data_IF_665977558947
#
_entry.id   IF_665977558947
#
_cell.length_a   1.000
_cell.length_b   1.000
_cell.length_c   1.000
_cell.angle_alpha   90.00
_cell.angle_beta   90.00
_cell.angle_gamma   90.00
#
_symmetry.space_group_name_H-M   'P 1'
#
loop_
_entity.id
_entity.type
_entity.pdbx_description
1 polymer ?
#
# COMPACT_ATOMS: atom_id res chain seq x y z
N UNK A 1 -46.31 -17.86 -40.29
CA UNK A 1 -46.90 -16.37 -40.09
C UNK A 1 -45.62 -16.07 -39.40
N UNK A 2 -45.32 -15.10 -40.44
CA UNK A 2 -43.76 -13.97 -40.26
C UNK A 2 -44.34 -13.18 -39.45
N UNK A 3 -43.63 -11.77 -38.70
CA UNK A 3 -42.61 -11.61 -39.33
C UNK A 3 -41.48 -11.19 -38.29
N UNK A 4 -40.18 -11.23 -38.29
CA UNK A 4 -38.95 -9.96 -38.31
C UNK A 4 -39.43 -8.80 -37.67
N UNK A 5 -38.34 -8.30 -36.34
CA UNK A 5 -37.72 -7.13 -36.25
C UNK A 5 -36.67 -7.24 -34.80
N UNK A 6 -35.49 -7.21 -35.18
CA UNK A 6 -34.72 -5.40 -35.27
C UNK A 6 -33.86 -5.14 -34.15
N UNK A 7 -32.58 -5.42 -33.48
CA UNK A 7 -31.65 -4.10 -33.34
C UNK A 7 -32.31 -3.46 -32.00
N UNK A 8 -31.41 -3.14 -30.97
CA UNK A 8 -31.34 -2.00 -30.38
C UNK A 8 -30.39 -1.91 -29.66
N UNK A 9 -28.77 -1.77 -29.58
CA UNK A 9 -28.05 -1.85 -28.02
C UNK A 9 -26.57 -0.62 -28.58
N UNK A 10 -26.05 0.41 -28.00
CA UNK A 10 -25.71 1.52 -28.68
C UNK A 10 -24.36 0.72 -29.25
N UNK A 11 -23.57 1.42 -30.35
CA UNK A 11 -22.48 1.62 -30.74
C UNK A 11 -21.29 2.26 -29.92
N UNK A 12 -20.31 1.61 -29.37
CA UNK A 12 -18.98 2.21 -29.27
C UNK A 12 -18.69 3.29 -29.87
N UNK A 13 -18.48 4.45 -29.29
CA UNK A 13 -18.07 5.64 -30.25
C UNK A 13 -16.54 5.54 -30.51
N UNK A 14 -16.50 5.85 -32.22
CA UNK A 14 -15.23 5.19 -32.88
C UNK A 14 -13.77 6.25 -32.35
N UNK A 15 -12.89 6.10 -32.20
CA UNK A 15 -11.82 5.85 -31.82
C UNK A 15 -11.10 6.53 -32.76
N UNK A 16 -10.05 7.27 -32.68
CA UNK A 16 -9.37 7.85 -33.88
C UNK A 16 -8.57 6.77 -34.70
N UNK A 17 -8.62 6.47 -36.02
CA UNK A 17 -8.07 5.28 -36.96
C UNK A 17 -6.42 5.84 -37.01
N UNK A 18 -5.56 5.22 -36.52
CA UNK A 18 -4.21 5.30 -36.95
C UNK A 18 -3.85 4.91 -38.13
N UNK A 19 -3.50 5.19 -39.60
CA UNK A 19 -2.88 4.84 -40.58
C UNK A 19 -1.85 4.35 -41.01
N UNK A 20 -2.07 3.10 -40.76
CA UNK A 20 -0.90 2.10 -41.40
C UNK A 20 -0.18 2.44 -42.78
N UNK A 21 0.75 2.90 -43.02
CA UNK A 21 1.15 3.11 -44.39
C UNK A 21 1.76 2.35 -44.86
N UNK A 22 1.69 1.10 -45.65
CA UNK A 22 2.34 0.18 -46.17
C UNK A 22 2.76 0.62 -47.24
N UNK A 23 4.66 1.26 -46.52
CA UNK A 23 4.89 1.15 -48.60
C UNK A 23 6.40 0.41 -48.43
N UNK A 24 6.74 -0.40 -48.83
CA UNK A 24 7.94 -1.52 -49.07
C UNK A 24 9.05 -0.07 -49.65
N UNK A 25 10.04 -0.03 -49.29
CA UNK A 25 11.32 0.47 -50.04
C UNK A 25 12.58 -0.25 -49.17
N UNK A 26 13.41 -0.26 -49.69
CA UNK A 26 15.10 -1.23 -49.04
C UNK A 26 15.85 0.28 -48.65
N UNK A 27 16.22 -0.46 -47.89
CA UNK A 27 17.74 -0.09 -47.31
C UNK A 27 18.50 0.13 -47.89
N UNK A 28 18.54 1.11 -46.47
CA UNK A 28 20.15 1.87 -45.95
C UNK A 28 20.57 1.54 -44.75
N UNK A 29 21.45 0.98 -44.13
CA UNK A 29 22.24 1.20 -42.84
C UNK A 29 22.56 2.35 -42.34
N UNK A 30 21.67 3.44 -41.90
CA UNK A 30 21.58 4.26 -41.03
C UNK A 30 22.59 4.06 -39.93
N UNK A 31 23.75 3.81 -40.03
CA UNK A 31 24.58 3.50 -38.93
C UNK A 31 24.78 4.90 -37.78
N UNK A 32 23.55 5.51 -37.11
CA UNK A 32 23.41 6.55 -36.35
C UNK A 32 23.62 5.83 -34.81
N UNK A 33 24.82 5.90 -34.19
CA UNK A 33 25.23 5.71 -32.62
C UNK A 33 23.68 5.94 -32.38
N UNK A 34 23.25 4.81 -31.66
CA UNK A 34 21.73 4.94 -30.53
C UNK A 34 22.55 5.53 -29.47
N UNK A 35 22.65 6.57 -29.15
CA UNK A 35 22.81 7.57 -28.15
C UNK A 35 22.21 6.89 -27.06
N UNK A 36 22.48 6.71 -25.98
CA UNK A 36 21.79 6.08 -24.70
C UNK A 36 20.96 7.11 -23.78
N UNK A 37 19.98 7.59 -24.61
CA UNK A 37 19.36 8.91 -24.10
C UNK A 37 17.30 8.55 -24.60
N UNK A 38 17.69 7.55 -23.84
CA UNK A 38 15.90 7.43 -23.92
C UNK A 38 15.69 8.10 -22.22
N UNK A 39 14.41 9.12 -22.29
CA UNK A 39 13.99 9.54 -21.59
C UNK A 39 13.41 8.47 -20.65
N UNK A 40 14.09 8.12 -19.62
CA UNK A 40 14.27 7.84 -18.51
C UNK A 40 12.64 8.28 -17.99
N UNK A 41 12.04 7.73 -17.68
CA UNK A 41 10.01 8.32 -17.10
C UNK A 41 10.64 9.39 -16.02
N UNK A 42 9.43 10.83 -16.32
CA UNK A 42 9.71 11.54 -15.71
C UNK A 42 9.79 11.42 -14.11
N UNK A 43 10.92 12.09 -13.48
CA UNK A 43 11.26 12.13 -11.71
C UNK A 43 10.07 12.04 -11.25
N UNK A 44 9.06 11.20 -10.31
CA UNK A 44 7.44 11.06 -10.17
C UNK A 44 8.22 11.96 -8.96
N UNK A 45 9.45 12.82 -8.39
CA UNK A 45 9.27 13.03 -6.97
C UNK A 45 8.53 13.88 -7.05
N UNK A 46 7.71 13.65 -5.50
CA UNK A 46 7.19 15.10 -5.06
C UNK A 46 7.65 16.34 -4.91
N UNK A 47 6.66 17.27 -5.07
CA UNK A 47 7.42 18.34 -4.90
C UNK A 47 8.30 19.32 -3.82
N UNK A 48 8.40 18.33 -3.15
CA UNK A 48 9.90 18.75 -1.66
C UNK A 48 11.26 17.41 -1.99
N UNK A 49 11.21 16.57 -3.12
CA UNK A 49 12.57 15.25 -3.11
C UNK A 49 12.08 14.66 -2.75
N UNK A 50 11.58 14.15 -1.39
CA UNK A 50 11.23 12.83 -0.91
C UNK A 50 10.34 11.71 -1.05
N UNK A 51 10.70 10.73 -0.96
CA UNK A 51 10.00 9.61 -1.37
C UNK A 51 9.09 8.77 -0.14
N UNK A 52 8.19 8.35 0.05
CA UNK A 52 7.22 7.84 0.74
C UNK A 52 7.79 6.19 0.76
N UNK A 53 8.21 5.88 2.06
CA UNK A 53 9.10 4.34 2.31
C UNK A 53 8.10 3.94 3.57
N UNK A 54 7.87 2.48 3.85
CA UNK A 54 7.17 1.44 4.57
C UNK A 54 8.53 1.48 5.86
N UNK A 55 8.35 2.50 6.47
CA UNK A 55 8.96 2.17 7.83
C UNK A 55 8.76 1.07 8.58
N UNK A 56 6.97 0.86 8.76
CA UNK A 56 7.21 -0.45 9.71
C UNK A 56 4.96 -0.81 9.42
N UNK A 57 5.48 -2.18 9.96
CA UNK A 57 4.34 -3.34 9.92
C UNK A 57 4.13 -3.97 10.48
N UNK A 58 3.19 -4.01 11.11
CA UNK A 58 2.58 -5.34 12.07
C UNK A 58 1.04 -5.69 11.04
N UNK A 59 1.65 -7.47 11.07
CA UNK A 59 0.58 -8.29 9.98
C UNK A 59 0.37 -9.05 10.83
N UNK A 60 -0.82 -9.13 10.22
CA UNK A 60 -2.12 -10.07 10.63
C UNK A 60 -2.82 -9.90 12.31
N UNK A 61 -2.78 -8.80 12.56
CA UNK A 61 -2.95 -8.70 14.02
C UNK A 61 -4.66 -8.83 14.10
N UNK A 62 -5.30 -9.33 15.01
CA UNK A 62 -6.83 -9.96 14.94
C UNK A 62 -7.00 -8.43 16.03
N UNK A 63 -8.16 -8.10 15.44
CA UNK A 63 -9.25 -7.09 16.52
C UNK A 63 -9.64 -7.71 17.20
N UNK A 64 -9.36 -7.31 18.45
CA UNK A 64 -10.33 -7.85 19.74
C UNK A 64 -11.33 -7.32 19.88
N UNK A 65 -11.63 -5.40 20.08
CA UNK A 65 -12.44 -4.83 19.98
C UNK A 65 -12.92 -3.77 19.07
N UNK A 66 -13.92 -3.68 19.25
CA UNK A 66 -14.63 -2.46 18.60
C UNK A 66 -15.47 -1.70 19.49
N UNK A 67 -15.53 -0.08 19.94
CA UNK A 67 -16.15 0.97 20.40
C UNK A 67 -16.28 1.86 19.32
N UNK A 68 -17.38 1.96 19.17
CA UNK A 68 -18.16 2.96 18.60
C UNK A 68 -18.11 4.25 19.21
N UNK A 69 -18.35 4.35 20.52
CA UNK A 69 -18.07 5.81 21.08
C UNK A 69 -17.19 6.62 21.61
N UNK A 70 -15.90 5.49 21.25
CA UNK A 70 -15.08 6.27 22.04
C UNK A 70 -14.04 6.65 20.44
N UNK A 71 -13.12 7.82 21.51
CA UNK A 71 -12.33 8.66 20.83
C UNK A 71 -11.85 8.03 19.16
N UNK A 72 -11.90 7.78 17.88
CA UNK A 72 -11.29 7.41 16.89
C UNK A 72 -9.83 7.59 16.58
N UNK A 73 -9.55 6.16 17.02
CA UNK A 73 -7.81 6.19 16.59
C UNK A 73 -8.09 4.20 16.90
N UNK A 74 -6.67 3.71 16.44
CA UNK A 74 -6.76 2.29 16.97
C UNK A 74 -5.66 2.39 18.14
N UNK A 75 -6.13 1.18 19.16
CA UNK A 75 -5.48 0.92 20.39
C UNK A 75 -4.44 -0.12 20.14
N UNK A 76 -3.30 -0.32 20.12
CA UNK A 76 -2.72 -1.01 19.80
C UNK A 76 -1.76 -1.62 21.32
N UNK A 77 -1.32 -2.97 21.33
CA UNK A 77 -0.64 -3.41 22.50
C UNK A 77 0.86 -2.71 22.83
N UNK A 78 1.23 -2.11 23.64
CA UNK A 78 2.88 -1.84 23.44
C UNK A 78 3.95 -2.52 22.97
N UNK A 79 3.67 -4.16 23.51
CA UNK A 79 4.88 -4.69 23.18
C UNK A 79 5.04 -4.89 21.30
N UNK A 80 3.85 -4.96 20.67
CA UNK A 80 3.65 -5.00 19.39
C UNK A 80 4.23 -3.85 18.76
N UNK A 81 3.66 -2.37 19.33
CA UNK A 81 4.12 -1.18 18.78
C UNK A 81 5.88 -0.92 18.72
N UNK A 82 6.29 -1.17 20.10
CA UNK A 82 7.94 -1.75 20.49
C UNK A 82 8.53 -2.26 19.46
N UNK A 83 7.95 -3.29 19.16
CA UNK A 83 8.51 -4.13 18.12
C UNK A 83 9.09 -3.85 16.95
N UNK A 84 8.25 -2.93 15.99
CA UNK A 84 8.41 -1.87 14.77
C UNK A 84 8.79 -0.64 14.97
N UNK A 85 8.86 -0.38 16.34
CA UNK A 85 9.27 1.20 16.54
C UNK A 85 8.09 2.29 16.11
N UNK A 86 6.53 1.97 15.94
CA UNK A 86 5.37 2.32 15.86
C UNK A 86 5.44 3.75 17.21
N UNK A 87 5.46 4.91 17.25
CA UNK A 87 4.82 5.78 18.57
C UNK A 87 3.14 6.17 18.55
N UNK A 88 2.80 6.10 20.04
CA UNK A 88 1.91 6.97 20.30
C UNK A 88 1.61 7.92 19.51
N UNK A 89 0.53 8.58 19.09
CA UNK A 89 -0.06 9.81 18.16
C UNK A 89 0.43 9.54 16.94
N UNK A 90 0.89 8.47 16.09
CA UNK A 90 1.69 8.11 15.28
C UNK A 90 0.69 7.46 14.32
N UNK A 91 0.98 8.74 13.13
CA UNK A 91 0.22 8.20 12.13
C UNK A 91 0.16 6.69 11.33
N UNK A 92 -1.04 6.20 11.34
CA UNK A 92 -0.71 4.47 10.45
C UNK A 92 -2.00 4.46 9.49
N UNK A 93 -1.24 3.61 8.86
CA UNK A 93 -2.33 2.92 7.46
C UNK A 93 -2.53 2.23 8.08
N UNK A 94 -4.56 1.20 8.24
CA UNK A 94 -4.60 0.14 8.49
C UNK A 94 -5.25 -0.33 7.79
N UNK A 95 -5.33 -1.64 7.19
CA UNK A 95 -6.14 -2.45 6.02
C UNK A 95 -6.92 -4.00 6.40
N UNK A 96 -7.52 -3.58 6.50
CA UNK A 96 -8.59 -5.07 6.78
C UNK A 96 -8.32 -5.93 5.92
N UNK A 97 -8.21 -7.18 6.42
CA UNK A 97 -7.85 -8.51 4.98
C UNK A 97 -9.05 -9.33 5.08
N UNK A 98 -9.68 -8.87 6.01
CA UNK A 98 -11.23 -10.03 5.64
C UNK A 98 -12.14 -8.92 5.14
N UNK A 99 -12.41 -7.88 4.97
CA UNK A 99 -13.31 -7.22 3.98
C UNK A 99 -12.90 -6.15 3.22
N UNK A 100 -11.47 -6.12 3.36
CA UNK A 100 -10.99 -5.13 2.36
C UNK A 100 -10.75 -3.52 3.06
N UNK A 101 -11.11 -3.45 3.64
CA UNK A 101 -11.32 -1.90 4.30
C UNK A 101 -10.30 -1.52 4.50
N UNK A 102 -9.97 0.00 3.91
CA UNK A 102 -8.69 1.01 3.71
C UNK A 102 -8.72 1.79 4.50
N UNK A 103 -8.20 2.47 5.72
CA UNK A 103 -8.41 3.53 6.22
C UNK A 103 -6.87 3.96 7.18
N UNK A 104 -6.92 5.42 7.57
CA UNK A 104 -5.29 6.17 8.25
C UNK A 104 -6.14 6.34 9.79
N UNK A 105 -5.60 6.47 10.47
CA UNK A 105 -5.80 6.93 11.72
C UNK A 105 -4.64 7.04 12.80
N UNK A 106 -4.62 7.31 14.06
CA UNK A 106 -3.22 7.47 14.96
C UNK A 106 -3.70 5.96 16.05
N UNK A 107 -2.23 6.13 16.58
CA UNK A 107 -2.37 5.00 17.52
C UNK A 107 -2.47 5.59 19.13
N UNK A 108 -3.40 4.67 19.78
CA UNK A 108 -3.48 4.76 20.92
C UNK A 108 -2.64 3.63 21.55
N UNK A 109 -1.30 4.07 22.70
CA UNK A 109 -1.00 2.77 23.52
C UNK A 109 -1.93 1.70 24.33
N UNK A 110 -1.91 1.03 23.90
CA UNK A 110 -2.71 -0.46 24.47
C UNK A 110 -1.70 -0.82 25.51
N UNK A 111 -2.09 -1.86 26.53
CA UNK A 111 -1.75 -2.90 27.66
C UNK A 111 -0.53 -3.44 27.03
N UNK A 112 0.99 -3.04 27.77
CA UNK A 112 1.79 -3.85 27.46
C UNK A 112 1.17 -5.78 27.50
N UNK A 113 1.63 -6.63 26.16
CA UNK A 113 1.44 -8.03 26.63
C UNK A 113 0.15 -8.62 26.93
N UNK A 114 -0.67 -7.50 26.48
CA UNK A 114 -2.30 -7.91 26.45
C UNK A 114 -3.02 -8.66 25.19
N UNK A 115 -2.29 -8.48 23.84
CA UNK A 115 -2.53 -8.77 22.36
C UNK A 115 -3.64 -8.19 21.74
N UNK A 116 -4.12 -6.76 22.60
CA UNK A 116 -4.78 -5.93 22.30
C UNK A 116 -4.83 -4.79 21.06
N UNK A 117 -6.21 -5.09 20.40
CA UNK A 117 -6.44 -4.30 18.76
C UNK A 117 -7.37 -4.21 19.10
N UNK A 118 -8.02 -2.32 19.60
CA UNK A 118 -8.71 -2.13 19.66
C UNK A 118 -9.15 -0.89 18.45
N UNK A 119 -10.40 -1.01 17.59
CA UNK A 119 -10.57 -0.11 16.77
C UNK A 119 -12.02 0.79 17.00
N UNK A 120 -11.56 2.00 17.39
CA UNK A 120 -12.42 3.28 18.00
C UNK A 120 -13.40 4.30 17.03
N UNK A 121 -14.41 4.53 17.34
CA UNK A 121 -15.00 6.11 17.28
C UNK A 121 -15.17 5.36 15.54
N UNK A 122 -15.10 6.32 14.35
CA UNK A 122 -16.09 6.22 13.09
C UNK A 122 -15.37 4.56 12.73
N UNK A 123 -14.13 4.29 12.60
CA UNK A 123 -13.28 3.58 12.41
C UNK A 123 -13.84 1.77 13.02
N UNK A 124 -14.63 1.77 13.72
CA UNK A 124 -15.03 0.93 13.98
C UNK A 124 -16.16 0.14 12.93
N UNK A 125 -16.76 1.11 12.44
CA UNK A 125 -17.65 0.85 10.99
C UNK A 125 -16.97 0.01 10.01
N UNK A 126 -15.26 0.15 10.41
CA UNK A 126 -14.66 -0.21 8.97
C UNK A 126 -14.03 -1.63 9.49
N UNK A 127 -14.46 -2.21 10.26
CA UNK A 127 -13.64 -3.27 11.03
C UNK A 127 -14.95 -4.49 11.97
N UNK A 128 -14.55 -5.41 12.20
CA UNK A 128 -15.38 -5.91 13.52
C UNK A 128 -13.92 -7.03 14.25
N UNK A 129 -14.70 -7.39 15.79
CA UNK A 129 -13.88 -7.85 16.40
C UNK A 129 -13.65 -9.25 15.90
N UNK A 130 -12.20 -9.87 16.11
CA UNK A 130 -12.13 -11.07 14.69
C UNK A 130 -11.46 -10.99 13.10
N UNK A 131 -11.78 -9.94 13.03
CA UNK A 131 -11.04 -9.48 11.97
C UNK A 131 -9.24 -9.48 12.01
N UNK A 132 -8.48 -9.52 10.59
CA UNK A 132 -7.53 -9.77 10.66
C UNK A 132 -6.75 -7.89 9.93
N UNK A 133 -6.00 -7.52 10.85
CA UNK A 133 -5.46 -6.41 9.92
C UNK A 133 -4.05 -6.31 9.81
N UNK A 134 -3.56 -5.34 8.63
CA UNK A 134 -2.46 -4.93 8.38
C UNK A 134 -2.23 -3.12 9.06
N UNK A 135 -1.39 -3.61 9.66
CA UNK A 135 -1.19 -1.97 10.09
C UNK A 135 0.05 -1.25 10.14
N UNK A 136 0.23 0.31 9.40
CA UNK A 136 1.51 0.52 8.68
C UNK A 136 1.73 1.65 8.76
N UNK A 137 2.81 1.96 9.17
CA UNK A 137 3.82 3.91 9.43
C UNK A 137 4.92 3.35 8.08
N UNK A 138 4.51 4.85 7.63
CA UNK A 138 5.22 5.10 6.70
C UNK A 138 6.51 6.36 7.04
N UNK A 139 7.38 6.62 6.19
CA UNK A 139 8.12 8.00 6.21
C UNK A 139 8.27 8.18 5.18
N UNK A 140 8.86 9.57 5.01
CA UNK A 140 9.41 10.29 3.66
C UNK A 140 10.92 10.39 3.88
N UNK A 141 11.30 10.06 3.08
CA UNK A 141 13.10 9.76 2.68
C UNK A 141 13.69 10.62 1.90
N UNK A 142 14.90 11.06 1.88
CA UNK A 142 15.60 11.81 0.91
C UNK A 142 16.53 10.59 0.31
N UNK A 143 17.07 10.97 -1.24
CA UNK A 143 17.51 10.16 -2.20
C UNK A 143 18.65 9.67 -1.63
N UNK A 144 19.63 9.96 -0.34
CA UNK A 144 20.61 9.11 0.06
C UNK A 144 20.38 8.38 1.17
N UNK A 145 19.48 8.38 1.95
CA UNK A 145 18.79 7.92 3.18
C UNK A 145 18.45 6.65 2.56
N UNK A 146 17.77 6.48 1.61
CA UNK A 146 17.18 5.23 0.92
C UNK A 146 17.88 4.14 1.11
N UNK A 147 19.30 3.64 0.55
CA UNK A 147 20.05 2.84 0.55
C UNK A 147 20.42 2.21 1.71
N UNK A 148 20.49 2.75 3.22
CA UNK A 148 20.53 2.46 4.43
C UNK A 148 19.13 2.06 4.71
N UNK A 149 17.76 2.50 4.34
CA UNK A 149 16.41 2.35 5.02
C UNK A 149 15.96 0.40 5.27
N UNK A 150 15.84 -0.01 6.22
CA UNK A 150 15.04 -0.76 6.48
C UNK A 150 14.22 -0.92 7.07
N UNK A 151 12.69 -1.57 6.63
CA UNK A 151 11.48 -1.60 6.99
C UNK A 151 11.31 -2.88 8.25
N UNK A 152 10.36 -2.63 9.66
CA UNK A 152 10.96 -3.42 10.45
C UNK A 152 9.34 -3.98 10.10
N UNK A 153 8.98 -5.48 10.11
CA UNK A 153 8.23 -6.01 10.20
C UNK A 153 7.52 -6.99 11.37
N UNK A 154 6.38 -6.94 11.96
CA UNK A 154 5.98 -8.63 12.56
C UNK A 154 5.14 -9.25 12.32
N UNK A 155 4.91 -10.20 12.53
CA UNK A 155 4.10 -10.84 11.78
C UNK A 155 3.28 -11.72 12.91
N UNK A 156 1.81 -11.50 13.34
CA UNK A 156 1.19 -12.00 14.48
C UNK A 156 0.46 -13.51 14.31
N UNK A 157 0.00 -13.77 15.73
CA UNK A 157 -0.81 -15.24 15.28
C UNK A 157 -1.97 -14.66 15.97
N UNK A 158 -3.01 -15.54 15.94
CA UNK A 158 -4.34 -15.48 16.86
C UNK A 158 -4.46 -15.10 17.88
N UNK A 159 -3.75 -14.90 18.74
CA UNK A 159 -3.28 -14.23 19.87
C UNK A 159 -2.84 -13.01 20.30
N UNK A 160 -2.09 -12.47 19.08
CA UNK A 160 -1.56 -11.04 18.42
C UNK A 160 -0.42 -11.15 19.19
N UNK A 161 0.37 -12.60 19.09
CA UNK A 161 1.59 -12.87 19.55
C UNK A 161 2.60 -13.08 18.33
N UNK A 162 3.68 -12.00 18.40
CA UNK A 162 4.87 -12.02 17.54
C UNK A 162 5.48 -13.56 17.14
N UNK A 163 5.15 -14.11 16.20
CA UNK A 163 5.51 -15.58 15.69
C UNK A 163 6.71 -15.26 14.62
N UNK A 164 7.05 -13.77 14.15
CA UNK A 164 7.84 -13.44 13.12
C UNK A 164 8.75 -12.17 13.18
N UNK A 165 9.18 -12.18 13.02
CA UNK A 165 10.43 -10.71 12.74
C UNK A 165 11.11 -10.65 11.49
N UNK A 166 10.60 -9.77 10.63
CA UNK A 166 11.31 -9.44 9.31
C UNK A 166 11.76 -8.41 9.04
N UNK A 167 12.68 -8.03 8.58
CA UNK A 167 13.71 -6.66 8.24
C UNK A 167 13.51 -6.48 6.37
N UNK A 168 13.34 -5.67 5.76
CA UNK A 168 13.05 -5.31 4.44
C UNK A 168 13.72 -4.41 4.31
N UNK A 169 14.93 -4.68 3.44
CA UNK A 169 15.92 -3.43 2.84
C UNK A 169 15.08 -2.92 1.46
N UNK A 170 15.20 -1.12 1.74
CA UNK A 170 14.89 -0.25 0.64
C UNK A 170 16.20 -0.51 -0.56
N UNK A 171 16.86 -0.72 -0.63
CA UNK A 171 17.86 -0.94 -1.47
C UNK A 171 17.85 -2.11 -2.74
N UNK A 172 18.51 -2.02 -3.81
CA UNK A 172 18.01 -3.21 -4.73
C UNK A 172 19.77 -3.97 -4.06
N UNK A 173 19.44 -5.43 -4.01
CA UNK A 173 20.53 -6.70 -4.03
C UNK A 173 21.49 -6.11 -4.62
N UNK A 174 22.98 -6.38 -4.20
CA UNK A 174 24.20 -6.54 -5.43
C UNK A 174 23.93 -8.00 -6.27
N UNK A 175 24.27 -7.21 -7.46
CA UNK A 175 24.39 -8.71 -8.26
C UNK A 175 25.55 -9.37 -8.42
#
# INVERSE_FOLDING_TARGET
MSPSLACGGPRPSAGPRIPWRTDAGLLTPFCGEFGVDRPDFPDFRGQDGMRKFMRAKIHQARVTQCDLNYVGSITIDEELLRAVDIRPNEAVHVYDIDNGSRFETYVILGKAGSGEIGVNGAAAHLTAPGHRLIVVAFEGLEEDAISSHVSRVVVCDDENRIIQRLRHPSAFPEQ
#
